data_IF_909852437471
#
_entry.id   IF_909852437471
#
_cell.length_a   1.000
_cell.length_b   1.000
_cell.length_c   1.000
_cell.angle_alpha   90.00
_cell.angle_beta   90.00
_cell.angle_gamma   90.00
#
_symmetry.space_group_name_H-M   'P 1'
#
loop_
_entity.id
_entity.type
_entity.pdbx_description
1 polymer ?
#
# COMPACT_ATOMS: atom_id res chain seq x y z
N UNK A 1 17.90 -25.90 -33.65
CA UNK A 1 19.02 -25.35 -33.23
C UNK A 1 19.23 -24.56 -32.30
N UNK A 2 19.51 -24.75 -31.03
CA UNK A 2 20.10 -23.96 -30.06
C UNK A 2 19.93 -22.97 -29.97
N UNK A 3 20.58 -21.98 -30.91
CA UNK A 3 20.77 -20.61 -31.24
C UNK A 3 19.59 -19.93 -31.62
N UNK A 4 18.61 -20.60 -31.85
CA UNK A 4 17.60 -20.24 -32.77
C UNK A 4 16.67 -19.95 -31.50
N UNK A 5 16.48 -20.57 -30.53
CA UNK A 5 15.57 -20.95 -29.39
C UNK A 5 15.76 -19.69 -28.66
N UNK A 6 17.44 -19.70 -28.27
CA UNK A 6 17.84 -19.12 -27.13
C UNK A 6 17.96 -17.42 -27.59
N UNK A 7 18.11 -16.93 -29.08
CA UNK A 7 17.65 -15.46 -29.78
C UNK A 7 16.07 -15.84 -29.18
N UNK A 8 15.47 -16.34 -29.99
CA UNK A 8 13.44 -16.28 -29.78
C UNK A 8 13.70 -15.67 -28.56
N UNK A 9 13.95 -16.16 -27.02
CA UNK A 9 13.81 -16.25 -25.38
C UNK A 9 14.39 -14.87 -25.50
N UNK A 10 15.57 -14.48 -26.02
CA UNK A 10 16.10 -13.24 -25.64
C UNK A 10 15.15 -12.03 -26.43
N UNK A 11 15.09 -12.17 -27.41
CA UNK A 11 14.03 -11.04 -28.08
C UNK A 11 12.91 -11.21 -27.45
N UNK A 12 12.17 -11.67 -27.22
CA UNK A 12 11.27 -11.84 -26.63
C UNK A 12 10.96 -11.08 -24.88
N UNK A 13 12.03 -11.57 -24.60
CA UNK A 13 12.03 -10.73 -22.56
C UNK A 13 12.49 -9.26 -23.00
N UNK A 14 14.09 -9.03 -23.65
CA UNK A 14 14.22 -8.04 -23.46
C UNK A 14 13.68 -6.80 -24.01
N UNK A 15 13.35 -7.30 -25.28
CA UNK A 15 12.99 -6.68 -26.43
C UNK A 15 11.74 -5.53 -26.65
N UNK A 16 10.98 -6.35 -25.89
CA UNK A 16 9.15 -5.96 -25.59
C UNK A 16 9.28 -4.65 -24.32
N UNK A 17 8.70 -3.44 -25.11
CA UNK A 17 8.20 -2.17 -24.20
C UNK A 17 7.10 -3.03 -22.80
N UNK A 18 6.38 -3.57 -23.53
CA UNK A 18 5.01 -4.26 -23.34
C UNK A 18 5.58 -5.14 -21.66
N UNK A 19 6.19 -5.83 -21.73
CA UNK A 19 7.08 -7.41 -21.05
C UNK A 19 7.93 -6.29 -20.21
N UNK A 20 8.83 -4.94 -20.40
CA UNK A 20 9.10 -4.63 -19.48
C UNK A 20 8.38 -3.79 -18.40
N UNK A 21 7.44 -3.23 -19.22
CA UNK A 21 6.52 -2.51 -18.37
C UNK A 21 5.89 -3.43 -17.23
N UNK A 22 5.79 -4.48 -17.96
CA UNK A 22 4.92 -5.45 -17.11
C UNK A 22 5.58 -5.79 -15.80
N UNK A 23 6.57 -6.16 -15.92
CA UNK A 23 7.85 -6.69 -15.06
C UNK A 23 7.82 -5.54 -14.31
N UNK A 24 8.15 -3.92 -14.78
CA UNK A 24 8.34 -2.77 -13.86
C UNK A 24 7.29 -3.04 -12.78
N UNK A 25 5.50 -3.09 -13.03
CA UNK A 25 4.48 -2.77 -12.41
C UNK A 25 4.74 -4.11 -11.30
N UNK A 26 4.95 -5.32 -11.75
CA UNK A 26 4.86 -6.32 -10.88
C UNK A 26 5.89 -6.32 -9.70
N UNK A 27 7.32 -5.44 -9.78
CA UNK A 27 7.83 -5.33 -8.84
C UNK A 27 7.44 -4.42 -8.19
N UNK A 28 6.97 -3.42 -8.45
CA UNK A 28 6.30 -2.02 -7.57
C UNK A 28 5.12 -2.71 -6.94
N UNK A 29 4.39 -3.79 -7.53
CA UNK A 29 3.35 -4.17 -6.63
C UNK A 29 4.36 -5.14 -5.44
N UNK A 30 4.86 -5.62 -5.69
CA UNK A 30 5.24 -6.63 -4.93
C UNK A 30 6.41 -5.78 -3.73
N UNK A 31 6.83 -4.48 -4.15
CA UNK A 31 7.37 -3.96 -3.03
C UNK A 31 6.41 -2.97 -2.45
N UNK A 32 5.52 -2.59 -2.87
CA UNK A 32 4.17 -2.05 -1.65
C UNK A 32 3.98 -3.54 -0.78
N UNK A 33 3.32 -4.35 -1.52
CA UNK A 33 3.22 -5.33 -0.63
C UNK A 33 3.73 -6.04 0.34
N UNK A 34 5.15 -6.45 0.15
CA UNK A 34 5.98 -6.14 1.69
C UNK A 34 6.01 -4.86 2.24
N UNK A 35 6.13 -3.74 2.14
CA UNK A 35 5.76 -2.63 2.42
C UNK A 35 4.26 -2.15 3.36
N UNK A 36 3.51 -2.97 3.26
CA UNK A 36 2.37 -2.56 2.85
C UNK A 36 2.18 -3.85 4.34
N UNK A 37 2.62 -4.94 4.67
CA UNK A 37 3.03 -6.07 5.49
C UNK A 37 3.28 -5.35 6.17
N UNK A 38 4.51 -4.85 6.28
CA UNK A 38 5.64 -5.15 7.23
C UNK A 38 5.14 -3.44 8.26
N UNK A 39 4.34 -2.61 7.88
CA UNK A 39 3.58 -1.58 8.42
C UNK A 39 2.46 -2.34 9.72
N UNK A 40 1.50 -3.08 9.13
CA UNK A 40 0.11 -3.54 9.63
C UNK A 40 0.79 -4.01 10.55
N UNK A 41 1.89 -5.45 10.07
CA UNK A 41 2.52 -6.15 11.44
C UNK A 41 3.05 -5.18 12.28
N UNK A 42 3.83 -3.75 12.29
CA UNK A 42 4.62 -3.29 13.08
C UNK A 42 3.34 -2.35 14.21
N UNK A 43 2.12 -2.08 13.86
CA UNK A 43 1.39 -1.40 14.20
C UNK A 43 0.60 -2.19 14.63
N UNK A 44 0.26 -3.26 14.73
CA UNK A 44 -0.82 -4.57 15.70
C UNK A 44 0.08 -5.38 16.63
N UNK A 45 1.37 -4.82 16.24
CA UNK A 45 2.61 -5.35 17.15
C UNK A 45 2.36 -4.38 18.46
N UNK A 46 2.77 -3.55 17.82
CA UNK A 46 2.47 -2.04 19.04
C UNK A 46 1.39 -1.63 19.79
N UNK A 47 0.32 -2.07 18.87
CA UNK A 47 -1.38 -2.00 19.94
C UNK A 47 -0.96 -3.08 20.55
N UNK A 48 -0.74 -4.48 20.13
CA UNK A 48 -0.95 -5.51 21.17
C UNK A 48 -0.17 -5.26 22.73
N UNK A 49 1.07 -4.66 21.77
CA UNK A 49 2.13 -4.38 23.78
C UNK A 49 1.81 -3.37 24.47
N UNK A 50 0.76 -2.72 23.89
CA UNK A 50 0.25 -1.47 24.70
C UNK A 50 -0.90 -2.49 25.74
N UNK A 51 -1.74 -3.28 25.42
CA UNK A 51 -2.65 -3.75 26.01
C UNK A 51 -2.18 -5.18 26.60
N UNK A 52 -0.87 -5.41 26.66
CA UNK A 52 -0.29 -6.02 27.49
C UNK A 52 -0.45 -7.41 26.52
N UNK A 53 -0.72 -7.51 25.24
CA UNK A 53 -0.68 -8.62 24.74
C UNK A 53 0.50 -9.28 24.02
N UNK A 54 0.18 -10.81 23.64
CA UNK A 54 1.32 -11.05 23.10
C UNK A 54 1.43 -11.19 21.31
N UNK A 55 2.55 -11.08 20.90
CA UNK A 55 2.56 -10.68 19.62
C UNK A 55 1.46 -11.16 18.64
N UNK A 56 1.43 -11.51 16.84
CA UNK A 56 0.54 -12.29 16.56
C UNK A 56 1.17 -13.38 15.88
N UNK A 57 0.63 -14.12 16.13
CA UNK A 57 1.28 -15.86 15.52
C UNK A 57 0.50 -16.00 14.17
N UNK A 58 1.80 -16.60 13.49
CA UNK A 58 1.02 -16.49 11.92
C UNK A 58 0.20 -17.89 11.71
N UNK A 59 0.36 -19.07 12.62
CA UNK A 59 -0.57 -20.16 12.79
C UNK A 59 -1.84 -20.00 13.61
N UNK A 60 -1.89 -18.80 13.83
CA UNK A 60 -3.52 -18.58 14.63
C UNK A 60 -4.43 -18.12 13.80
N UNK A 61 -5.82 -18.80 13.13
CA UNK A 61 -6.66 -18.23 11.95
C UNK A 61 -6.90 -16.76 12.52
N UNK A 62 -7.19 -16.18 14.02
CA UNK A 62 -7.84 -15.17 14.69
C UNK A 62 -6.76 -13.73 14.01
N UNK A 63 -5.61 -14.54 14.49
CA UNK A 63 -4.23 -13.30 14.28
C UNK A 63 -4.04 -12.88 12.95
N UNK A 64 -4.36 -14.23 12.15
CA UNK A 64 -4.36 -13.57 10.22
C UNK A 64 -5.34 -12.48 10.37
N UNK A 65 -6.36 -13.37 10.70
CA UNK A 65 -8.08 -12.51 10.06
C UNK A 65 -7.42 -10.49 10.81
N UNK A 66 -6.97 -10.62 11.88
CA UNK A 66 -6.65 -9.53 12.45
C UNK A 66 -5.56 -8.79 11.36
N UNK A 67 -4.63 -9.20 11.36
CA UNK A 67 -3.85 -9.06 10.00
C UNK A 67 -4.59 -8.31 9.17
N UNK A 68 -5.12 -9.33 8.52
CA UNK A 68 -5.70 -9.35 6.84
C UNK A 68 -6.57 -7.84 6.91
N UNK A 69 -7.87 -7.73 7.80
CA UNK A 69 -7.99 -6.79 8.60
C UNK A 69 -7.23 -5.28 8.26
N UNK A 70 -6.59 -5.35 8.97
CA UNK A 70 -5.29 -4.14 9.38
C UNK A 70 -5.17 -3.80 7.57
N UNK A 71 -4.58 -5.01 7.14
CA UNK A 71 -4.14 -4.66 6.08
C UNK A 71 -5.06 -3.80 5.20
N UNK A 72 -6.22 -4.51 4.68
CA UNK A 72 -7.30 -3.50 4.23
C UNK A 72 -7.20 -1.58 4.54
N UNK A 73 -7.36 -1.54 5.85
CA UNK A 73 -7.97 -0.99 6.62
C UNK A 73 -6.84 0.24 6.25
N UNK A 74 -5.13 -0.06 6.16
CA UNK A 74 -4.62 0.47 5.82
C UNK A 74 -4.33 0.50 4.41
N UNK A 75 -4.57 -0.20 3.83
CA UNK A 75 -4.85 0.32 2.38
C UNK A 75 -5.55 1.25 1.79
N UNK A 76 -6.93 1.30 2.67
CA UNK A 76 -8.01 2.54 2.00
C UNK A 76 -7.28 4.07 2.93
N UNK A 77 -6.86 3.89 3.65
CA UNK A 77 -5.70 4.69 4.11
C UNK A 77 -5.17 5.38 3.40
N UNK A 78 -3.98 4.90 2.86
CA UNK A 78 -3.23 4.99 1.76
C UNK A 78 -3.83 6.22 0.49
N UNK A 79 -4.98 5.12 0.17
CA UNK A 79 -5.43 5.26 -1.06
C UNK A 79 -6.11 7.04 -0.69
N UNK A 80 -6.36 6.97 0.51
CA UNK A 80 -7.41 8.30 0.58
C UNK A 80 -6.34 9.62 0.92
N UNK A 81 -5.25 9.07 1.61
CA UNK A 81 -4.06 9.78 2.22
C UNK A 81 -3.28 10.93 0.28
N UNK A 82 -2.67 9.71 -0.27
CA UNK A 82 -2.00 10.06 -1.19
C UNK A 82 -3.01 10.48 -2.06
N UNK A 83 -3.96 10.05 -2.57
CA UNK A 83 -4.72 10.60 -3.81
C UNK A 83 -5.01 12.23 -3.67
N UNK A 84 -4.93 13.11 -2.78
CA UNK A 84 -5.05 14.44 -2.54
C UNK A 84 -4.21 14.56 -3.05
N UNK A 85 -2.94 14.13 -3.39
CA UNK A 85 -1.96 14.79 -4.05
C UNK A 85 -1.90 14.68 -5.28
N UNK A 86 -3.07 13.99 -6.25
CA UNK A 86 -3.36 13.81 -7.93
C UNK A 86 -3.66 15.07 -8.74
N UNK A 87 -3.10 15.30 -9.51
CA UNK A 87 -3.86 16.21 -10.61
C UNK A 87 -4.87 15.56 -11.25
N UNK A 88 -6.23 16.59 -11.93
CA UNK A 88 -7.13 16.12 -12.36
C UNK A 88 -6.82 15.03 -13.31
N UNK A 89 -5.78 15.38 -14.28
CA UNK A 89 -5.18 14.11 -15.10
C UNK A 89 -5.36 12.93 -14.32
N UNK A 90 -4.55 12.82 -13.51
CA UNK A 90 -3.33 11.96 -12.88
C UNK A 90 -4.75 11.55 -11.84
N UNK A 91 -5.50 11.57 -11.12
CA UNK A 91 -7.05 11.44 -10.32
C UNK A 91 -7.82 10.09 -11.77
N UNK A 92 -7.96 10.64 -12.75
CA UNK A 92 -8.70 10.36 -14.01
C UNK A 92 -8.45 9.09 -14.08
N UNK A 93 -6.77 8.95 -13.93
CA UNK A 93 -6.14 7.87 -14.21
C UNK A 93 -6.13 6.91 -13.19
N UNK A 94 -6.11 7.04 -12.04
CA UNK A 94 -6.07 6.50 -10.57
C UNK A 94 -7.91 6.18 -10.26
N UNK A 95 -8.30 6.80 -10.60
CA UNK A 95 -9.68 6.14 -10.63
C UNK A 95 -10.36 5.62 -11.47
N UNK A 96 -9.67 5.33 -12.96
CA UNK A 96 -9.93 4.19 -13.95
C UNK A 96 -9.48 3.15 -13.32
N UNK A 97 -8.36 2.74 -13.14
CA UNK A 97 -7.65 2.04 -12.08
C UNK A 97 -8.57 1.24 -11.41
N UNK A 98 -8.96 1.90 -10.53
CA UNK A 98 -9.91 1.72 -9.47
C UNK A 98 -11.13 1.31 -9.86
N UNK A 99 -11.77 1.51 -10.57
CA UNK A 99 -13.15 0.73 -10.80
C UNK A 99 -12.85 -0.75 -11.47
N UNK A 100 -11.44 -0.66 -12.33
CA UNK A 100 -11.37 -1.80 -12.82
C UNK A 100 -10.61 -3.04 -11.87
N UNK A 101 -10.36 -2.30 -10.95
CA UNK A 101 -9.82 -3.24 -10.11
C UNK A 101 -10.89 -3.68 -8.66
N UNK A 102 -11.82 -2.87 -7.95
CA UNK A 102 -12.61 -2.85 -6.94
C UNK A 102 -12.14 -2.79 -5.95
N UNK A 103 -12.93 -3.61 -4.50
CA UNK A 103 -12.80 -3.08 -3.47
C UNK A 103 -11.99 -4.22 -2.86
N UNK A 104 -11.42 -5.36 -2.99
CA UNK A 104 -10.51 -6.27 -2.07
C UNK A 104 -9.75 -5.97 -2.51
N UNK A 105 -8.82 -6.38 -1.12
CA UNK A 105 -7.07 -6.37 -1.40
C UNK A 105 -6.56 -5.62 -2.16
N UNK A 106 -6.79 -6.76 -3.32
CA UNK A 106 -5.92 -6.98 -4.48
C UNK A 106 -6.20 -5.58 -5.28
N UNK A 107 -7.65 -5.32 -5.19
CA UNK A 107 -8.23 -4.32 -6.10
C UNK A 107 -7.46 -3.10 -5.44
N UNK A 108 -7.52 -2.72 -3.75
CA UNK A 108 -6.51 -1.96 -3.42
C UNK A 108 -5.31 -1.61 -3.77
N UNK A 109 -4.35 -2.76 -3.87
CA UNK A 109 -3.20 -3.03 -4.13
C UNK A 109 -2.65 -1.87 -5.44
N UNK A 110 -4.00 -2.69 -6.40
CA UNK A 110 -4.10 -2.16 -7.74
C UNK A 110 -3.64 -0.73 -7.59
N UNK A 111 -4.71 0.05 -7.14
CA UNK A 111 -4.60 1.38 -6.60
C UNK A 111 -3.43 2.08 -6.46
N UNK A 112 -2.72 1.56 -4.99
CA UNK A 112 -1.52 1.74 -4.88
C UNK A 112 -0.21 1.95 -6.15
N UNK A 113 -0.51 0.82 -7.03
CA UNK A 113 0.72 0.94 -7.97
C UNK A 113 0.12 2.30 -8.90
N UNK A 114 -1.27 2.31 -9.35
CA UNK A 114 -1.47 3.19 -9.88
C UNK A 114 -1.02 4.75 -9.39
N UNK A 115 -1.48 4.95 -8.10
CA UNK A 115 -0.46 5.99 -7.36
C UNK A 115 0.99 6.46 -7.28
N UNK A 116 1.21 5.10 -7.41
CA UNK A 116 3.14 5.14 -7.72
C UNK A 116 3.53 5.52 -8.54
N UNK A 117 2.85 4.90 -9.95
CA UNK A 117 3.06 5.21 -11.21
C UNK A 117 2.64 7.23 -11.34
N UNK A 118 1.89 7.78 -10.85
CA UNK A 118 1.49 9.03 -10.80
C UNK A 118 2.27 9.88 -10.34
N UNK A 119 2.75 9.58 -9.31
CA UNK A 119 3.56 10.44 -7.88
C UNK A 119 4.93 10.38 -7.84
N UNK A 120 5.85 11.07 -8.71
CA UNK A 120 7.36 10.31 -8.07
C UNK A 120 7.80 10.54 -6.91
N UNK A 121 7.10 11.67 -5.51
CA UNK A 121 7.13 11.25 -4.47
C UNK A 121 6.05 10.22 -3.16
N UNK A 122 5.93 9.50 -3.89
CA UNK A 122 4.91 8.63 -3.97
C UNK A 122 5.45 7.48 -2.44
N UNK A 123 6.88 7.29 -2.54
CA UNK A 123 7.49 6.42 -1.07
C UNK A 123 7.56 7.23 0.19
N UNK A 124 7.42 8.45 -0.33
CA UNK A 124 7.58 9.95 0.74
C UNK A 124 5.74 10.05 1.57
N UNK A 125 4.99 9.92 0.89
CA UNK A 125 3.46 9.81 1.03
C UNK A 125 3.23 8.89 1.65
N UNK A 126 4.10 7.48 1.66
CA UNK A 126 3.60 6.12 1.68
C UNK A 126 4.31 6.55 3.28
N UNK A 127 5.36 6.52 3.47
CA UNK A 127 6.06 6.57 5.06
C UNK A 127 5.53 7.55 6.01
N UNK A 128 4.77 9.17 5.57
CA UNK A 128 4.05 9.70 6.24
C UNK A 128 2.82 8.78 6.61
N UNK A 129 1.93 7.97 5.95
CA UNK A 129 0.90 7.52 6.31
C UNK A 129 1.33 6.14 7.03
N UNK A 130 2.34 5.87 6.92
CA UNK A 130 3.19 4.24 7.56
C UNK A 130 3.13 5.15 9.24
N UNK A 131 3.78 5.88 9.34
CA UNK A 131 4.28 6.69 10.86
C UNK A 131 3.04 7.28 10.96
N UNK A 132 2.18 7.52 10.94
CA UNK A 132 0.72 7.68 11.20
C UNK A 132 -0.24 6.90 12.10
N UNK A 133 -0.15 6.10 11.15
CA UNK A 133 -0.80 4.44 11.15
C UNK A 133 -0.17 3.89 12.15
N UNK A 134 1.30 3.79 12.35
CA UNK A 134 1.65 3.03 13.28
C UNK A 134 1.51 4.05 14.91
N UNK A 135 1.71 5.05 14.50
CA UNK A 135 1.34 5.92 15.84
C UNK A 135 0.01 5.89 16.37
N UNK A 136 -0.95 5.52 15.72
CA UNK A 136 -2.13 5.08 16.15
C UNK A 136 -2.94 6.29 15.82
N UNK A 137 -2.23 7.47 14.96
CA UNK A 137 -3.41 8.35 15.04
C UNK A 137 -4.38 8.36 13.86
N UNK A 138 -5.19 9.03 13.95
CA UNK A 138 -6.38 8.85 12.99
C UNK A 138 -6.24 8.93 11.54
N UNK A 139 -6.19 8.54 10.54
CA UNK A 139 -5.77 8.97 9.52
C UNK A 139 -6.35 10.47 8.92
N UNK A 140 -7.50 10.51 9.26
CA UNK A 140 -8.13 11.81 8.77
C UNK A 140 -7.47 12.99 9.42
N UNK A 141 -7.15 12.68 10.40
CA UNK A 141 -6.54 13.88 11.12
C UNK A 141 -7.88 14.21 11.16
N UNK A 142 -8.25 14.18 10.80
CA UNK A 142 -8.94 14.75 10.71
C UNK A 142 -10.24 14.76 11.64
N UNK A 143 -10.35 14.35 12.26
CA UNK A 143 -10.86 14.78 12.84
C UNK A 143 -10.03 14.89 13.75
N UNK A 144 -9.88 15.25 13.64
CA UNK A 144 -9.75 15.99 14.51
C UNK A 144 -9.01 16.10 14.87
N UNK A 145 -8.56 16.43 14.84
CA UNK A 145 -8.56 16.85 15.08
C UNK A 145 -7.65 16.79 15.83
N UNK A 146 -8.23 17.14 16.47
CA UNK A 146 -7.83 17.54 16.90
C UNK A 146 -8.31 17.41 17.60
N UNK A 147 -8.59 17.16 17.80
CA UNK A 147 -8.14 16.75 18.72
C UNK A 147 -7.75 16.59 19.39
N UNK A 148 -7.39 16.98 18.85
CA UNK A 148 -6.55 17.13 19.69
C UNK A 148 -6.22 17.05 19.73
N UNK A 149 -6.27 17.32 19.97
CA UNK A 149 -5.69 17.65 20.57
C UNK A 149 -5.93 18.24 21.20
N UNK A 150 -5.87 18.02 21.51
CA UNK A 150 -5.96 18.02 21.37
C UNK A 150 -6.37 17.56 22.94
N UNK A 151 -6.71 17.33 22.91
CA UNK A 151 -5.93 16.78 23.18
C UNK A 151 -5.57 16.70 23.75
N UNK A 152 -5.46 16.73 23.81
CA UNK A 152 -4.45 16.84 23.44
C UNK A 152 -4.08 17.10 23.75
N UNK A 153 -5.00 17.25 24.37
CA UNK A 153 -4.20 17.68 23.79
C UNK A 153 -3.93 18.00 24.68
N UNK A 154 -3.84 17.76 24.86
CA UNK A 154 -3.49 17.64 25.16
C UNK A 154 -3.30 18.33 25.12
N UNK A 155 -3.91 18.16 25.56
CA UNK A 155 -3.44 18.14 25.10
C UNK A 155 -3.35 18.19 24.85
#
# INVERSE_FOLDING_TARGET
>A
MADSSFSTSLRRDPGQPRDLAARIEAELRERIEEAVDFACLDALVDRRRARGLPAPVADNARDRAEFTQSVRAFLERLRDAIAVALAPDQRRRVDAAARAAGDETQGLLAVQVALAKELPDYWQRFEASRVAYVGGEPASGGERSGLLGRIFGRG
#
